data_IF_914148979604
#
_entry.id   IF_914148979604
#
_cell.length_a   1.000
_cell.length_b   1.000
_cell.length_c   1.000
_cell.angle_alpha   90.00
_cell.angle_beta   90.00
_cell.angle_gamma   90.00
#
_symmetry.space_group_name_H-M   'P 1'
#
loop_
_entity.id
_entity.type
_entity.pdbx_description
1 polymer ?
#
# COMPACT_ATOMS: atom_id res chain seq x y z
N UNK A 1 -15.69 -4.47 19.58
CA UNK A 1 -14.96 -3.90 19.22
C UNK A 1 -15.93 -4.09 16.99
N UNK A 2 -15.59 -2.51 16.57
CA UNK A 2 -16.42 -2.91 15.19
C UNK A 2 -16.01 -3.67 14.23
N UNK A 3 -16.71 -4.56 13.64
CA UNK A 3 -16.03 -5.37 12.83
C UNK A 3 -15.46 -4.57 11.43
N UNK A 4 -16.40 -3.53 11.56
CA UNK A 4 -15.82 -2.69 10.20
C UNK A 4 -14.42 -2.38 10.36
N UNK A 5 -13.88 -1.72 11.40
CA UNK A 5 -12.40 -1.49 11.59
C UNK A 5 -11.91 -2.93 11.68
N UNK A 6 -12.56 -3.65 11.79
CA UNK A 6 -11.46 -5.22 12.13
C UNK A 6 -11.51 -5.61 10.47
N UNK A 7 -12.25 -5.52 9.64
CA UNK A 7 -12.18 -5.60 8.43
C UNK A 7 -11.41 -4.83 7.53
N UNK A 8 -11.40 -3.91 8.28
CA UNK A 8 -10.14 -2.53 7.38
C UNK A 8 -8.59 -2.68 7.77
N UNK A 9 -8.05 -3.09 9.04
CA UNK A 9 -6.88 -3.39 9.43
C UNK A 9 -6.57 -5.32 9.02
N UNK A 10 -7.83 -5.68 8.27
CA UNK A 10 -7.77 -6.71 7.69
C UNK A 10 -7.21 -6.68 6.31
N UNK A 11 -7.58 -5.71 5.54
CA UNK A 11 -7.46 -5.27 4.24
C UNK A 11 -6.30 -4.59 4.12
N UNK A 12 -5.67 -3.87 4.91
CA UNK A 12 -4.53 -2.74 4.44
C UNK A 12 -3.07 -4.04 5.23
N UNK A 13 -3.18 -4.79 6.40
CA UNK A 13 -2.47 -5.77 6.55
C UNK A 13 -2.38 -6.50 5.33
N UNK A 14 -3.62 -6.78 4.49
CA UNK A 14 -3.18 -7.97 3.34
C UNK A 14 -2.96 -7.37 2.11
N UNK A 15 -3.31 -6.40 2.10
CA UNK A 15 -2.53 -5.27 1.01
C UNK A 15 -0.92 -5.41 1.05
N UNK A 16 -0.37 -4.91 2.69
CA UNK A 16 1.12 -4.85 2.80
C UNK A 16 2.01 -6.21 3.01
N UNK A 17 1.00 -7.17 2.64
CA UNK A 17 1.59 -8.46 2.62
C UNK A 17 2.10 -8.62 1.13
N UNK A 18 0.75 -8.26 0.69
CA UNK A 18 1.04 -9.09 -0.92
C UNK A 18 1.88 -7.81 -1.51
N UNK A 19 2.12 -6.60 -1.32
CA UNK A 19 2.90 -5.63 -2.02
C UNK A 19 4.22 -6.28 -1.62
N UNK A 20 4.88 -6.51 -0.15
CA UNK A 20 5.68 -7.37 0.18
C UNK A 20 6.53 -8.41 -0.49
N UNK A 21 5.21 -9.32 -0.76
CA UNK A 21 5.34 -10.65 -1.96
C UNK A 21 5.54 -10.10 -3.16
N UNK A 22 5.07 -9.34 -3.99
CA UNK A 22 5.20 -8.71 -4.95
C UNK A 22 6.98 -8.11 -5.22
N UNK A 23 7.22 -7.34 -3.85
CA UNK A 23 8.57 -6.83 -4.27
C UNK A 23 9.59 -8.10 -3.67
N UNK A 24 9.34 -9.04 -3.27
CA UNK A 24 10.08 -10.33 -3.13
C UNK A 24 10.19 -11.21 -3.96
N UNK A 25 9.48 -11.44 -4.48
CA UNK A 25 9.11 -12.48 -6.10
C UNK A 25 10.10 -11.62 -6.94
N UNK A 26 10.36 -10.30 -6.65
CA UNK A 26 11.12 -9.88 -7.70
C UNK A 26 10.57 -9.50 -8.81
N UNK A 27 11.97 -8.30 -9.75
CA UNK A 27 11.52 -8.49 -11.29
C UNK A 27 12.58 -9.53 -11.73
N UNK A 28 11.99 -10.39 -12.55
CA UNK A 28 12.64 -12.02 -13.01
C UNK A 28 13.91 -11.96 -14.03
N UNK A 29 14.33 -10.53 -14.28
CA UNK A 29 15.27 -9.79 -14.93
C UNK A 29 16.36 -9.45 -14.22
N UNK A 30 16.15 -9.45 -12.64
CA UNK A 30 16.97 -8.16 -11.83
C UNK A 30 17.50 -9.11 -10.13
N UNK A 31 18.38 -9.37 -10.06
CA UNK A 31 18.71 -10.31 -8.61
C UNK A 31 18.79 -9.23 -7.36
N UNK A 32 18.59 -8.07 -7.72
CA UNK A 32 18.15 -6.51 -7.15
C UNK A 32 17.59 -5.30 -7.69
N UNK A 33 16.18 -4.75 -6.98
CA UNK A 33 15.45 -3.63 -7.19
C UNK A 33 17.38 -2.50 -7.97
N UNK A 34 17.62 -2.74 -7.01
CA UNK A 34 18.63 -1.38 -6.96
C UNK A 34 19.95 -1.64 -8.22
N UNK A 35 20.11 -2.86 -8.68
CA UNK A 35 21.22 -3.59 -9.03
C UNK A 35 20.64 -3.25 -10.58
N UNK A 36 19.52 -3.18 -11.22
CA UNK A 36 18.76 -3.45 -12.41
C UNK A 36 19.25 -2.55 -13.61
N UNK A 37 19.64 -2.78 -14.50
CA UNK A 37 20.47 -1.76 -15.77
C UNK A 37 19.01 -1.24 -16.38
N UNK A 38 18.09 -1.42 -16.06
CA UNK A 38 16.77 -0.79 -16.60
C UNK A 38 16.38 0.46 -15.67
N UNK A 39 16.22 1.47 -16.22
CA UNK A 39 16.08 2.57 -14.76
C UNK A 39 14.47 2.67 -14.78
N UNK A 40 13.82 2.01 -15.29
CA UNK A 40 12.05 1.84 -15.63
C UNK A 40 11.54 0.70 -14.25
N UNK A 41 12.39 -0.11 -14.40
CA UNK A 41 12.65 -1.36 -13.08
C UNK A 41 12.75 -1.07 -12.26
N UNK A 42 13.89 -0.02 -11.74
CA UNK A 42 14.59 0.61 -10.64
C UNK A 42 13.54 1.37 -9.99
N UNK A 43 13.27 1.99 -10.81
CA UNK A 43 11.69 3.29 -9.87
C UNK A 43 11.12 2.59 -10.15
N UNK A 44 10.12 1.68 -10.60
CA UNK A 44 9.01 1.12 -10.16
C UNK A 44 9.18 0.47 -8.64
N UNK A 45 10.52 -0.64 -8.40
CA UNK A 45 10.75 -1.27 -7.22
C UNK A 45 10.72 0.05 -6.37
N UNK A 46 11.65 0.90 -6.38
CA UNK A 46 11.88 1.81 -5.19
C UNK A 46 10.38 2.54 -5.18
N UNK A 47 9.71 2.99 -5.97
CA UNK A 47 8.34 3.11 -5.51
C UNK A 47 7.43 2.38 -4.83
N UNK A 48 7.58 0.27 -5.28
CA UNK A 48 7.08 -0.43 -4.49
C UNK A 48 7.28 0.02 -2.95
N UNK A 49 9.10 0.24 -2.72
CA UNK A 49 9.23 -0.27 -1.54
C UNK A 49 9.04 0.85 -0.76
N UNK A 50 9.01 2.42 -1.46
CA UNK A 50 8.39 3.21 -0.45
C UNK A 50 6.93 3.08 0.00
N UNK A 51 6.22 2.27 -0.93
CA UNK A 51 5.06 2.00 -0.50
C UNK A 51 4.34 1.21 0.27
N UNK A 52 5.24 0.16 0.54
CA UNK A 52 5.33 -0.88 1.86
C UNK A 52 5.69 -0.24 2.35
N UNK A 53 6.68 0.92 2.83
CA UNK A 53 6.89 1.41 4.40
C UNK A 53 5.44 2.38 4.58
N UNK A 54 4.96 2.51 3.89
CA UNK A 54 3.78 3.78 4.12
C UNK A 54 2.86 2.95 4.67
N UNK A 55 2.49 1.63 4.21
CA UNK A 55 1.80 1.23 4.21
C UNK A 55 1.88 0.15 5.85
N UNK A 56 2.93 -0.24 5.66
CA UNK A 56 3.44 -0.88 7.14
C UNK A 56 3.05 0.17 8.16
N UNK A 57 3.58 1.47 7.90
CA UNK A 57 3.22 2.22 8.80
C UNK A 57 1.58 2.47 9.45
N UNK A 58 0.91 2.52 8.45
CA UNK A 58 -0.40 2.72 7.86
C UNK A 58 -1.25 1.91 8.80
N UNK A 59 -0.54 0.57 8.79
CA UNK A 59 -1.15 -0.58 9.43
C UNK A 59 -0.63 -0.61 10.75
N UNK A 60 0.33 -0.01 11.42
CA UNK A 60 0.79 -0.12 12.76
C UNK A 60 0.36 1.08 13.22
N UNK A 61 -0.41 2.23 13.35
CA UNK A 61 -0.77 3.42 13.22
C UNK A 61 -1.92 3.04 13.53
N UNK A 62 -2.86 2.47 12.34
CA UNK A 62 -4.13 1.83 12.33
C UNK A 62 -4.88 0.79 13.80
N UNK A 63 -3.67 -0.09 13.97
CA UNK A 63 -3.72 -0.95 15.11
C UNK A 63 -3.52 -0.20 16.08
N UNK A 64 -2.55 1.26 16.36
CA UNK A 64 -2.38 1.83 17.61
C UNK A 64 -4.01 2.18 17.78
N UNK A 65 -4.55 2.84 17.16
CA UNK A 65 -5.56 3.88 17.10
C UNK A 65 -7.12 2.82 17.51
N UNK A 66 -6.81 1.29 17.82
CA UNK A 66 -7.42 0.29 18.62
C UNK A 66 -7.35 0.79 20.29
N UNK A 67 -6.12 1.26 20.87
CA UNK A 67 -6.09 1.22 22.02
C UNK A 67 -5.37 2.95 22.33
N UNK A 68 -5.58 3.78 21.35
CA UNK A 68 -5.18 4.96 21.47
C UNK A 68 -6.04 6.19 20.85
N UNK A 69 -7.03 6.43 21.15
CA UNK A 69 -8.10 7.23 19.79
C UNK A 69 -7.79 8.52 19.68
N UNK A 70 -6.44 9.32 19.80
CA UNK A 70 -6.39 10.45 19.46
C UNK A 70 -6.44 11.03 17.89
N UNK A 71 -7.08 12.21 17.85
CA UNK A 71 -7.26 12.77 16.41
C UNK A 71 -6.32 13.21 15.53
N UNK A 72 -4.91 13.20 16.04
CA UNK A 72 -3.87 13.01 16.04
C UNK A 72 -3.31 11.62 15.33
N UNK A 73 -3.60 10.65 15.36
CA UNK A 73 -3.49 9.23 15.06
C UNK A 73 -3.99 9.43 14.16
N UNK A 74 -5.36 9.80 14.37
CA UNK A 74 -6.41 9.46 13.05
C UNK A 74 -5.94 10.29 11.92
N UNK A 75 -5.68 11.21 11.79
CA UNK A 75 -5.34 12.03 10.23
C UNK A 75 -3.86 10.97 10.09
N UNK A 76 -2.94 11.24 11.39
CA UNK A 76 -1.07 10.38 10.92
C UNK A 76 -1.68 8.76 9.93
N UNK A 77 -3.06 8.14 10.37
CA UNK A 77 -2.84 6.67 9.40
C UNK A 77 -3.08 7.06 7.92
N UNK A 78 -4.62 8.18 8.17
CA UNK A 78 -5.21 8.32 6.91
C UNK A 78 -4.21 8.98 5.53
N UNK A 79 -3.11 9.93 6.37
CA UNK A 79 -1.94 10.85 5.38
C UNK A 79 -0.92 9.78 4.95
N UNK A 80 -0.66 8.95 5.86
CA UNK A 80 -0.37 8.03 5.36
C UNK A 80 -0.32 6.53 4.62
N UNK A 81 -1.42 6.45 4.77
CA UNK A 81 -2.33 5.53 4.15
C UNK A 81 -2.52 6.10 2.63
N UNK A 82 -2.98 7.07 2.27
CA UNK A 82 -2.88 7.88 0.91
C UNK A 82 -1.64 7.92 -0.06
N UNK A 83 -0.53 8.08 0.69
CA UNK A 83 0.98 8.53 0.62
C UNK A 83 1.26 6.44 0.00
N UNK A 84 0.72 6.00 1.09
CA UNK A 84 1.34 4.63 0.17
C UNK A 84 0.76 3.85 -0.19
N UNK A 85 -0.51 4.35 -0.95
CA UNK A 85 -1.18 4.33 -2.03
C UNK A 85 -1.14 5.01 -3.41
N UNK A 86 -0.86 6.28 -2.95
CA UNK A 86 -0.49 7.21 -4.48
C UNK A 86 1.16 6.66 -4.87
N UNK A 87 2.41 6.10 -4.09
CA UNK A 87 3.62 5.33 -4.40
C UNK A 87 3.32 3.89 -5.13
N UNK A 88 2.51 3.72 -4.75
CA UNK A 88 1.98 1.98 -5.21
C UNK A 88 1.49 2.08 -6.21
N UNK A 89 0.57 3.29 -6.66
CA UNK A 89 -0.27 3.24 -7.97
C UNK A 89 0.69 3.61 -8.77
N UNK A 90 1.47 4.86 -8.72
CA UNK A 90 2.82 5.99 -9.23
C UNK A 90 3.72 4.30 -9.68
N UNK A 91 4.01 3.32 -9.02
CA UNK A 91 4.48 2.33 -9.30
C UNK A 91 4.43 1.32 -10.42
N UNK A 92 3.18 0.94 -9.95
CA UNK A 92 1.98 0.29 -11.03
C UNK A 92 1.91 0.55 -12.07
N UNK A 93 1.91 2.00 -12.63
CA UNK A 93 2.08 2.59 -13.70
C UNK A 93 3.17 2.59 -14.92
N UNK A 94 4.27 2.39 -13.90
CA UNK A 94 5.71 2.84 -14.40
C UNK A 94 6.11 1.73 -15.50
N UNK A 95 5.88 0.47 -14.82
CA UNK A 95 6.03 -0.92 -15.46
C UNK A 95 4.70 -1.92 -16.45
N UNK A 96 3.50 -1.31 -16.42
CA UNK A 96 2.84 -1.71 -17.67
C UNK A 96 3.17 -1.81 -18.93
N UNK A 97 3.88 -0.94 -19.45
CA UNK A 97 4.09 -0.75 -21.02
C UNK A 97 5.29 -1.19 -21.88
N UNK A 98 6.18 -1.85 -20.67
CA UNK A 98 7.79 -2.57 -20.64
C UNK A 98 7.26 -4.03 -20.46
N UNK A 99 6.76 -4.56 -19.94
CA UNK A 99 6.21 -6.41 -19.43
C UNK A 99 4.80 -6.70 -18.98
N UNK A 100 4.37 -7.03 -20.08
CA UNK A 100 2.43 -7.34 -19.75
C UNK A 100 2.82 -8.52 -19.00
N UNK A 101 3.28 -9.49 -18.91
CA UNK A 101 3.23 -10.82 -18.24
C UNK A 101 3.91 -11.41 -16.96
N UNK A 102 4.42 -9.80 -16.46
CA UNK A 102 5.13 -9.76 -15.20
C UNK A 102 3.79 -9.91 -13.82
N UNK A 103 4.07 -11.26 -13.28
CA UNK A 103 3.42 -11.28 -12.07
C UNK A 103 3.11 -10.70 -10.93
N UNK A 104 4.18 -9.86 -10.82
CA UNK A 104 4.81 -8.81 -9.55
C UNK A 104 3.97 -7.47 -9.73
N UNK A 105 3.51 -7.44 -11.41
CA UNK A 105 2.81 -5.89 -11.66
C UNK A 105 1.19 -6.57 -10.82
N UNK A 106 0.97 -7.36 -11.05
CA UNK A 106 -0.97 -8.13 -11.17
C UNK A 106 -0.69 -8.28 -9.61
N UNK A 107 -0.02 -8.68 -8.79
CA UNK A 107 -0.05 -8.41 -7.10
C UNK A 107 -0.06 -7.50 -6.79
N UNK A 108 0.89 -6.50 -7.11
CA UNK A 108 1.25 -5.01 -6.87
C UNK A 108 0.03 -4.12 -6.99
N UNK A 109 -0.60 -4.52 -8.10
CA UNK A 109 -1.81 -3.74 -8.57
C UNK A 109 -3.19 -3.64 -7.59
N UNK A 110 -3.26 -6.04 -7.70
CA UNK A 110 -4.02 -6.17 -6.55
C UNK A 110 -4.33 -5.14 -5.17
N UNK A 111 -2.99 -5.36 -4.49
CA UNK A 111 -2.47 -4.70 -3.52
C UNK A 111 -3.08 -3.50 -3.32
N UNK A 112 -2.19 -2.25 -4.35
CA UNK A 112 -2.67 -1.41 -4.23
C UNK A 112 -4.68 -0.96 -4.34
N UNK A 113 -5.16 -1.77 -5.01
CA UNK A 113 -6.65 -1.60 -4.71
C UNK A 113 -7.40 -1.92 -3.77
N UNK A 114 -6.75 -3.10 -2.52
CA UNK A 114 -7.19 -3.45 -1.47
C UNK A 114 -6.79 -1.82 -0.82
N UNK A 115 -5.72 -1.31 -0.84
CA UNK A 115 -5.22 -0.54 -0.05
C UNK A 115 -6.45 0.97 -0.21
N UNK A 116 -6.07 1.33 -1.33
CA UNK A 116 -7.16 2.32 -2.27
C UNK A 116 -8.71 2.01 -1.26
N UNK A 117 -9.14 0.88 -1.33
CA UNK A 117 -10.54 0.27 -0.73
C UNK A 117 -10.50 0.69 0.85
N UNK A 118 -9.81 0.56 1.57
CA UNK A 118 -9.65 0.45 2.55
C UNK A 118 -9.53 2.31 2.92
N UNK A 119 -8.67 2.89 2.29
CA UNK A 119 -8.20 4.26 2.40
C UNK A 119 -9.93 5.23 2.08
N UNK A 120 -10.67 5.20 1.24
CA UNK A 120 -11.94 5.33 1.08
C UNK A 120 -12.60 4.95 2.16
N UNK A 121 -12.63 3.66 2.87
CA UNK A 121 -13.56 3.13 3.93
C UNK A 121 -13.29 3.75 4.68
N UNK A 122 -12.03 3.85 5.44
CA UNK A 122 -11.73 5.33 6.40
C UNK A 122 -12.30 6.56 6.39
N UNK A 123 -11.65 7.27 5.02
CA UNK A 123 -12.06 8.53 4.78
C UNK A 123 -13.16 8.64 4.49
N UNK A 124 -14.81 8.00 4.39
CA UNK A 124 -16.07 8.09 4.98
C UNK A 124 -16.49 7.58 5.97
N UNK A 125 -15.84 6.54 6.88
CA UNK A 125 -15.98 6.86 8.29
C UNK A 125 -15.43 7.96 8.97
N UNK A 126 -14.90 8.70 9.09
CA UNK A 126 -14.72 10.15 8.87
C UNK A 126 -15.61 11.18 9.09
N UNK A 127 -16.19 11.13 7.79
CA UNK A 127 -17.68 12.06 7.14
C UNK A 127 -18.54 12.04 7.92
N UNK A 128 -18.96 10.75 8.01
CA UNK A 128 -20.12 10.14 8.68
C UNK A 128 -20.37 10.44 10.13
N UNK A 129 -18.94 10.87 10.95
CA UNK A 129 -19.15 11.60 12.10
C UNK A 129 -19.37 13.00 12.76
N UNK A 130 -19.34 13.35 11.32
CA UNK A 130 -19.63 14.67 11.69
C UNK A 130 -21.26 15.72 11.31
N UNK A 131 -22.03 14.59 11.44
CA UNK A 131 -23.85 14.83 11.48
C UNK A 131 -23.98 14.22 12.36
#
# INVERSE_FOLDING_TARGET
MNISRLVNLLAVASATTLLIIALAIGIEVCSNVFECGDKAVRIYGILLLVGAIFLVTTTILYFVSFFKNTFWIRISYVLVGILGVLSSLAGTLVYPYLAPEFWGQWLSTIAATIALSFTISVVVSFSKKKN
#
